data_IF_212330826192
#
_entry.id   IF_212330826192
#
_cell.length_a   1.000
_cell.length_b   1.000
_cell.length_c   1.000
_cell.angle_alpha   90.00
_cell.angle_beta   90.00
_cell.angle_gamma   90.00
#
_symmetry.space_group_name_H-M   'P 1'
#
loop_
_entity.id
_entity.type
_entity.pdbx_description
1 polymer ?
#
# COMPACT_ATOMS: atom_id res chain seq x y z
N UNK A 1 -17.78 -6.58 -2.90
CA UNK A 1 -17.15 -5.45 -2.44
C UNK A 1 -17.99 -4.90 -1.18
N UNK A 2 -19.14 -4.04 -2.14
CA UNK A 2 -20.49 -3.63 -1.27
C UNK A 2 -20.66 -4.33 0.37
N UNK A 3 -21.07 -5.50 -0.23
CA UNK A 3 -21.75 -6.76 0.47
C UNK A 3 -20.41 -6.94 1.97
N UNK A 4 -19.63 -7.08 1.59
CA UNK A 4 -18.49 -6.80 2.60
C UNK A 4 -17.54 -5.59 3.50
N UNK A 5 -18.32 -4.16 2.76
CA UNK A 5 -18.29 -3.12 3.70
C UNK A 5 -19.47 -3.42 4.81
N UNK A 6 -20.64 -3.42 4.27
CA UNK A 6 -22.26 -3.39 4.82
C UNK A 6 -21.66 -4.15 5.98
N UNK A 7 -21.51 -5.87 5.82
CA UNK A 7 -21.18 -6.79 6.86
C UNK A 7 -19.70 -6.05 7.63
N UNK A 8 -19.04 -5.29 7.65
CA UNK A 8 -17.91 -4.64 8.70
C UNK A 8 -18.66 -3.72 9.21
N UNK A 9 -19.60 -2.95 8.67
CA UNK A 9 -20.39 -1.72 9.36
C UNK A 9 -21.28 -2.53 10.49
N UNK A 10 -21.87 -3.32 10.13
CA UNK A 10 -23.04 -3.93 10.98
C UNK A 10 -22.52 -4.34 12.01
N UNK A 11 -21.40 -5.37 11.97
CA UNK A 11 -20.81 -6.07 12.75
C UNK A 11 -19.63 -5.30 13.84
N UNK A 12 -19.57 -3.91 13.41
CA UNK A 12 -18.69 -3.21 13.95
C UNK A 12 -17.34 -3.50 14.25
N UNK A 13 -16.74 -3.23 12.54
CA UNK A 13 -14.97 -4.00 12.12
C UNK A 13 -14.59 -2.87 11.31
N UNK A 14 -13.37 -2.39 12.10
CA UNK A 14 -12.96 -1.07 11.16
C UNK A 14 -12.55 -1.29 10.04
N UNK A 15 -12.95 -0.80 9.00
CA UNK A 15 -11.85 -0.45 8.16
C UNK A 15 -11.13 0.76 7.77
N UNK A 16 -9.68 0.27 7.69
CA UNK A 16 -8.64 1.27 7.93
C UNK A 16 -8.94 2.28 6.30
N UNK A 17 -8.72 1.35 5.50
CA UNK A 17 -8.31 2.06 4.21
C UNK A 17 -9.31 1.16 3.15
N UNK A 18 -9.47 1.58 2.28
CA UNK A 18 -10.36 1.15 1.17
C UNK A 18 -9.76 0.69 -0.36
N UNK A 19 -9.57 0.11 -1.04
CA UNK A 19 -8.70 0.57 -2.55
C UNK A 19 -9.49 -0.29 -3.70
N UNK A 20 -10.58 -0.04 -4.32
CA UNK A 20 -11.37 -0.98 -5.17
C UNK A 20 -12.33 -2.25 -5.21
N UNK A 21 -11.47 -3.01 -4.83
CA UNK A 21 -11.12 -4.43 -4.11
C UNK A 21 -10.87 -4.87 -3.30
N UNK A 22 -9.85 -3.85 -2.65
CA UNK A 22 -9.18 -4.41 -1.15
C UNK A 22 -9.48 -3.40 -0.42
N UNK A 23 -9.06 -4.04 1.25
CA UNK A 23 -9.90 -3.77 2.33
C UNK A 23 -8.59 -3.71 3.34
N UNK A 24 -8.38 -2.88 4.79
CA UNK A 24 -7.49 -2.85 5.52
C UNK A 24 -8.52 -3.58 6.95
N UNK A 25 -8.22 -4.44 7.55
CA UNK A 25 -9.07 -4.64 8.70
C UNK A 25 -7.65 -4.84 9.74
N UNK A 26 -8.17 -4.92 11.38
CA UNK A 26 -6.94 -5.42 11.90
C UNK A 26 -7.24 -7.13 11.55
N UNK A 27 -6.11 -8.13 11.82
CA UNK A 27 -5.82 -9.49 11.21
C UNK A 27 -6.83 -10.15 12.90
N UNK A 28 -6.79 -9.80 14.14
CA UNK A 28 -7.54 -10.19 15.00
C UNK A 28 -9.01 -10.34 14.26
N UNK A 29 -9.53 -9.66 13.88
CA UNK A 29 -11.28 -9.48 13.69
C UNK A 29 -11.55 -10.31 12.17
N UNK A 30 -10.84 -10.89 11.62
CA UNK A 30 -10.73 -11.59 10.25
C UNK A 30 -11.27 -13.07 11.01
N UNK A 31 -10.91 -13.69 11.72
CA UNK A 31 -11.90 -14.94 11.75
C UNK A 31 -13.28 -14.79 11.97
N UNK A 32 -13.56 -14.15 12.88
CA UNK A 32 -14.88 -13.31 13.24
C UNK A 32 -15.64 -13.23 11.86
N UNK A 33 -14.72 -12.23 11.38
CA UNK A 33 -15.42 -12.24 9.94
C UNK A 33 -15.79 -12.90 9.10
N UNK A 34 -14.71 -13.93 9.13
CA UNK A 34 -14.97 -15.24 8.34
C UNK A 34 -16.31 -15.65 8.52
N UNK A 35 -16.33 -16.01 9.69
CA UNK A 35 -17.77 -16.46 10.07
C UNK A 35 -18.65 -16.30 10.00
N UNK A 36 -19.31 -14.99 9.90
CA UNK A 36 -19.85 -13.99 10.21
C UNK A 36 -20.44 -14.02 8.56
N UNK A 37 -19.99 -14.14 7.28
CA UNK A 37 -19.74 -13.77 6.20
C UNK A 37 -20.42 -15.60 5.55
N UNK A 38 -20.07 -16.33 6.40
CA UNK A 38 -20.69 -17.98 5.77
C UNK A 38 -21.65 -17.64 6.06
N UNK A 39 -22.21 -17.64 7.56
CA UNK A 39 -23.26 -17.38 8.34
C UNK A 39 -24.70 -16.01 7.42
N UNK A 40 -23.88 -15.38 6.92
CA UNK A 40 -24.69 -14.61 6.71
C UNK A 40 -25.10 -14.96 5.05
N UNK A 41 -24.53 -15.35 4.11
CA UNK A 41 -24.06 -14.92 2.53
C UNK A 41 -23.89 -16.76 2.11
N UNK A 42 -23.72 -17.75 3.17
CA UNK A 42 -23.32 -18.84 2.98
C UNK A 42 -22.31 -19.43 1.48
N UNK A 43 -21.44 -18.85 2.13
CA UNK A 43 -20.37 -18.01 0.80
C UNK A 43 -18.87 -18.15 1.87
N UNK A 44 -17.92 -18.59 1.36
CA UNK A 44 -16.30 -18.77 2.16
C UNK A 44 -15.93 -17.54 1.86
N UNK A 45 -15.09 -16.16 2.74
CA UNK A 45 -14.92 -15.16 2.94
C UNK A 45 -13.58 -14.79 2.04
N UNK A 46 -12.87 -16.04 2.36
CA UNK A 46 -11.15 -16.53 2.15
C UNK A 46 -10.83 -17.73 1.27
N UNK A 47 -10.06 -17.03 0.30
CA UNK A 47 -9.95 -18.49 -0.64
C UNK A 47 -9.36 -18.02 -2.23
N UNK A 48 -9.12 -18.50 -2.84
CA UNK A 48 -9.19 -18.63 -4.13
C UNK A 48 -9.72 -18.72 -5.51
N UNK A 49 -10.85 -18.91 -5.38
CA UNK A 49 -12.17 -18.92 -6.09
C UNK A 49 -12.48 -17.70 -6.21
N UNK A 50 -13.87 -17.26 -7.68
CA UNK A 50 -13.93 -16.01 -7.81
C UNK A 50 -15.03 -15.54 -6.79
N UNK A 51 -14.68 -14.11 -6.38
CA UNK A 51 -15.19 -13.61 -5.73
C UNK A 51 -15.01 -13.73 -4.05
N UNK A 52 -13.77 -14.85 -3.72
CA UNK A 52 -13.43 -15.11 -2.41
C UNK A 52 -12.20 -13.73 -2.55
N UNK A 53 -11.73 -13.19 -1.08
CA UNK A 53 -10.61 -12.54 -0.90
C UNK A 53 -9.60 -12.84 -0.86
N UNK A 54 -8.40 -13.11 -0.69
CA UNK A 54 -6.81 -13.20 0.37
C UNK A 54 -6.23 -11.88 1.24
N UNK A 55 -5.43 -12.21 1.37
CA UNK A 55 -4.25 -11.20 1.89
C UNK A 55 -3.17 -10.91 0.95
N UNK A 56 -3.08 -9.80 0.19
CA UNK A 56 -2.67 -9.17 -0.78
C UNK A 56 -0.87 -8.48 0.02
N UNK A 57 -0.35 -8.98 0.84
CA UNK A 57 0.30 -8.62 1.81
C UNK A 57 1.96 -9.76 1.06
N UNK A 58 2.34 -9.18 0.45
CA UNK A 58 3.38 -10.31 0.36
C UNK A 58 4.09 -11.36 1.23
N UNK A 59 5.08 -12.24 0.97
CA UNK A 59 5.53 -13.10 1.55
C UNK A 59 6.53 -12.35 2.16
N UNK A 60 7.29 -13.00 3.45
CA UNK A 60 8.73 -11.97 4.24
C UNK A 60 8.92 -13.22 4.51
N UNK A 61 10.46 -13.09 3.89
CA UNK A 61 11.43 -13.95 3.20
C UNK A 61 10.44 -15.69 3.03
N UNK A 62 9.69 -15.45 2.19
CA UNK A 62 9.05 -17.07 1.63
C UNK A 62 7.72 -16.50 3.07
N UNK A 63 7.78 -16.71 3.98
CA UNK A 63 6.64 -16.74 4.74
C UNK A 63 5.18 -15.73 4.75
N UNK A 64 3.97 -16.23 5.03
CA UNK A 64 2.91 -15.90 5.31
C UNK A 64 3.55 -14.21 6.25
N UNK A 65 2.80 -13.07 5.96
CA UNK A 65 2.88 -12.18 6.47
C UNK A 65 1.69 -11.14 7.12
N UNK A 66 1.56 -10.14 8.18
CA UNK A 66 0.90 -9.06 8.14
C UNK A 66 1.77 -7.77 8.55
N UNK A 67 0.55 -6.87 8.35
CA UNK A 67 0.96 -5.69 8.85
C UNK A 67 1.47 -5.51 10.72
N UNK A 68 2.25 -4.65 10.84
CA UNK A 68 2.19 -4.27 12.16
C UNK A 68 2.45 -2.81 12.66
N UNK A 69 2.05 -2.44 11.30
CA UNK A 69 2.02 -0.83 11.51
C UNK A 69 1.90 -0.22 10.10
N UNK A 70 0.67 0.33 9.93
CA UNK A 70 -0.18 1.42 8.49
C UNK A 70 -0.20 2.43 8.52
N UNK A 71 0.72 3.58 7.57
CA UNK A 71 0.60 4.56 7.54
C UNK A 71 0.10 5.13 6.41
N UNK A 72 -1.29 5.31 6.44
CA UNK A 72 -1.99 5.93 5.50
C UNK A 72 -1.97 7.65 5.16
N UNK A 73 -1.57 8.00 3.74
CA UNK A 73 -1.40 8.84 3.84
C UNK A 73 -2.10 10.16 2.54
N UNK A 74 -3.29 9.06 2.26
CA UNK A 74 -4.14 9.73 0.70
C UNK A 74 -4.47 8.15 -0.05
N UNK A 75 -5.37 8.82 -0.70
CA UNK A 75 -6.07 7.56 -2.01
C UNK A 75 -4.59 6.97 -2.47
N UNK A 76 -4.44 5.50 -2.30
CA UNK A 76 -3.23 4.94 -3.63
C UNK A 76 -2.23 5.69 -2.78
N UNK A 77 -1.61 5.72 -1.44
CA UNK A 77 -0.51 6.50 -1.32
C UNK A 77 -0.45 5.97 0.74
N UNK A 78 0.05 4.89 0.91
CA UNK A 78 0.86 4.71 1.81
C UNK A 78 1.47 3.34 2.39
N UNK A 79 2.03 2.85 3.44
CA UNK A 79 3.20 2.01 3.44
C UNK A 79 2.48 1.24 4.84
N UNK A 80 2.99 -0.38 4.62
CA UNK A 80 2.48 -1.13 5.74
C UNK A 80 4.34 -2.15 6.33
N UNK A 81 4.30 -1.32 7.31
CA UNK A 81 5.55 -2.43 7.83
C UNK A 81 5.16 -4.21 8.27
N UNK A 82 5.26 -4.69 7.62
CA UNK A 82 5.10 -6.30 7.05
C UNK A 82 5.92 -7.47 8.58
N UNK A 83 5.72 -8.31 8.88
CA UNK A 83 6.23 -8.91 9.83
C UNK A 83 5.67 -10.16 9.16
N UNK A 84 6.60 -11.36 9.79
CA UNK A 84 6.21 -12.87 9.45
C UNK A 84 6.48 -13.39 11.36
N UNK A 85 6.19 -14.81 10.96
CA UNK A 85 5.90 -15.59 12.47
C UNK A 85 7.81 -15.24 13.08
N UNK A 86 8.81 -15.56 12.11
CA UNK A 86 10.11 -15.57 12.77
C UNK A 86 10.39 -14.06 13.06
N UNK A 87 10.04 -13.08 13.32
CA UNK A 87 10.00 -11.60 13.51
C UNK A 87 10.99 -11.12 12.31
N UNK A 88 11.04 -11.47 10.60
CA UNK A 88 11.79 -10.81 9.56
C UNK A 88 10.82 -9.70 9.37
N UNK A 89 11.17 -8.55 8.84
CA UNK A 89 10.42 -7.55 8.71
C UNK A 89 10.58 -6.77 6.96
N UNK A 90 9.59 -6.67 6.38
CA UNK A 90 9.78 -6.06 5.40
C UNK A 90 8.62 -4.83 4.88
N UNK A 91 8.72 -3.96 3.53
CA UNK A 91 7.79 -3.25 3.44
C UNK A 91 6.71 -3.21 1.86
N UNK A 92 5.25 -2.57 2.48
CA UNK A 92 4.87 -2.78 0.98
C UNK A 92 4.66 -1.12 1.07
N UNK A 93 5.29 -0.83 -0.08
CA UNK A 93 5.17 0.69 -0.24
C UNK A 93 4.26 0.55 -1.21
N UNK A 94 3.36 2.04 -0.80
CA UNK A 94 2.55 2.36 -2.46
C UNK A 94 2.68 4.14 -2.16
N UNK A 95 2.41 4.25 -3.48
CA UNK A 95 2.59 5.95 -3.70
C UNK A 95 2.46 5.82 -5.52
N UNK A 96 0.80 6.54 -5.45
CA UNK A 96 0.52 6.69 -6.48
C UNK A 96 1.29 7.52 -7.53
N UNK A 97 1.86 7.43 -8.75
CA UNK A 97 3.15 7.81 -9.57
C UNK A 97 4.30 8.13 -9.09
N UNK A 98 4.91 7.44 -8.36
CA UNK A 98 6.11 7.25 -7.65
C UNK A 98 6.95 6.06 -7.43
N UNK A 99 7.64 5.73 -8.14
CA UNK A 99 8.53 4.32 -8.07
C UNK A 99 8.85 3.79 -7.02
N UNK A 100 8.70 2.71 -6.09
CA UNK A 100 9.61 2.02 -5.27
C UNK A 100 11.05 2.81 -5.30
N UNK A 101 11.45 2.08 -6.51
CA UNK A 101 13.03 2.40 -6.31
C UNK A 101 12.96 4.00 -6.16
N UNK A 102 12.49 4.92 -6.06
CA UNK A 102 12.49 6.66 -5.70
C UNK A 102 12.41 6.79 -4.83
N UNK A 103 11.49 5.88 -4.25
CA UNK A 103 11.12 6.54 -2.64
C UNK A 103 12.44 5.30 -1.75
N UNK A 104 12.48 4.29 -2.16
CA UNK A 104 13.36 3.61 -1.15
C UNK A 104 14.94 4.70 -1.51
N UNK A 105 14.95 5.21 -2.72
CA UNK A 105 16.45 5.75 -3.11
C UNK A 105 16.35 7.17 -2.18
N UNK A 106 14.73 7.92 -1.98
CA UNK A 106 15.18 9.02 -1.03
C UNK A 106 15.28 8.42 0.25
N UNK A 107 14.37 7.81 0.68
CA UNK A 107 14.56 7.44 2.16
C UNK A 107 15.86 7.37 2.50
N UNK A 108 16.86 6.39 1.85
CA UNK A 108 18.39 6.18 2.08
C UNK A 108 19.62 8.09 1.72
N UNK A 109 18.63 8.72 0.81
CA UNK A 109 19.50 10.00 0.93
C UNK A 109 18.75 10.91 1.90
N UNK A 110 17.93 10.74 2.11
CA UNK A 110 17.30 11.88 3.85
C UNK A 110 16.58 11.40 4.84
N UNK A 111 16.80 10.11 4.65
CA UNK A 111 16.03 10.00 6.19
C UNK A 111 16.62 8.65 6.95
N UNK A 112 17.75 8.48 6.41
CA UNK A 112 18.71 7.23 6.66
C UNK A 112 18.70 5.94 6.15
N UNK A 113 17.69 5.71 5.16
CA UNK A 113 17.44 4.70 5.15
C UNK A 113 15.75 4.01 5.94
N UNK A 114 15.30 4.73 6.90
CA UNK A 114 14.38 5.16 7.48
C UNK A 114 13.23 5.03 6.46
N UNK A 115 12.47 4.48 6.45
CA UNK A 115 11.32 4.25 5.50
C UNK A 115 9.74 5.01 6.46
N UNK A 116 9.47 4.41 8.01
CA UNK A 116 9.12 4.80 7.94
C UNK A 116 8.93 6.76 8.61
N UNK A 117 9.98 6.65 8.69
CA UNK A 117 10.46 7.95 9.25
C UNK A 117 10.48 9.13 7.88
N UNK A 118 10.21 8.78 7.03
CA UNK A 118 10.26 9.10 5.52
C UNK A 118 8.31 9.46 5.41
N UNK A 119 7.70 8.36 5.73
CA UNK A 119 6.15 8.39 5.67
C UNK A 119 5.86 9.31 6.92
N UNK A 120 6.22 9.11 8.42
CA UNK A 120 5.57 10.32 8.86
C UNK A 120 5.69 11.28 9.00
N UNK A 121 7.18 11.51 8.00
CA UNK A 121 7.23 12.89 8.02
C UNK A 121 6.00 13.98 6.62
N UNK A 122 5.88 12.87 5.75
CA UNK A 122 4.44 13.52 4.72
C UNK A 122 3.80 13.53 5.36
N UNK A 123 3.28 12.15 6.61
CA UNK A 123 1.85 12.31 7.21
C UNK A 123 1.83 13.52 8.18
N UNK A 124 3.19 14.73 8.83
CA UNK A 124 2.79 15.55 8.93
C UNK A 124 2.81 16.68 8.16
N UNK A 125 2.17 16.22 7.26
CA UNK A 125 1.87 17.60 5.79
C UNK A 125 3.03 18.32 5.34
N UNK A 126 4.20 17.77 5.28
CA UNK A 126 6.15 18.11 5.02
C UNK A 126 5.89 17.84 3.40
N UNK A 127 5.82 18.95 2.78
CA UNK A 127 6.51 18.56 1.20
C UNK A 127 7.80 17.59 1.03
N UNK A 128 7.83 16.85 0.44
CA UNK A 128 9.48 16.20 -0.37
C UNK A 128 9.49 16.23 -2.01
N UNK A 129 10.00 16.73 -2.30
CA UNK A 129 10.74 16.66 -3.97
C UNK A 129 11.54 15.32 -3.99
N UNK A 130 11.07 14.67 -5.03
CA UNK A 130 11.40 13.53 -5.58
C UNK A 130 11.79 13.53 -6.85
N UNK A 131 13.08 13.74 -7.47
CA UNK A 131 13.42 13.32 -8.71
C UNK A 131 13.42 11.98 -9.47
N UNK A 132 12.47 11.76 -9.95
CA UNK A 132 12.17 10.66 -10.97
C UNK A 132 13.21 10.18 -12.10
N UNK A 133 14.12 10.81 -12.74
CA UNK A 133 14.68 11.12 -13.65
C UNK A 133 16.39 10.10 -12.89
N UNK A 134 16.68 10.08 -12.25
CA UNK A 134 17.16 8.84 -11.38
C UNK A 134 17.16 7.85 -11.16
N UNK A 135 15.44 7.45 -11.64
CA UNK A 135 14.65 5.88 -11.38
C UNK A 135 14.89 5.27 -12.31
N UNK A 136 14.67 5.85 -13.94
CA UNK A 136 14.49 5.23 -15.01
C UNK A 136 14.46 6.32 -15.84
N UNK A 137 14.46 5.83 -17.25
CA UNK A 137 14.37 6.81 -18.21
C UNK A 137 12.75 7.48 -18.17
N UNK A 138 13.04 8.66 -18.07
CA UNK A 138 11.48 9.70 -18.82
C UNK A 138 11.54 10.11 -19.86
N UNK A 139 10.29 9.86 -21.10
CA UNK A 139 10.35 10.71 -22.09
C UNK A 139 9.29 11.69 -22.14
N UNK A 140 9.29 12.57 -23.06
CA UNK A 140 8.47 13.86 -23.47
C UNK A 140 8.60 13.22 -24.96
N UNK A 141 6.96 13.43 -25.04
CA UNK A 141 6.55 13.22 -26.77
C UNK A 141 5.57 14.16 -27.07
N UNK A 142 6.21 15.15 -28.04
CA UNK A 142 6.28 16.36 -28.95
C UNK A 142 4.88 16.27 -29.70
N UNK A 143 4.49 16.86 -29.81
CA UNK A 143 2.98 17.12 -30.94
C UNK A 143 3.56 16.29 -32.63
N UNK A 144 4.55 16.37 -32.69
CA UNK A 144 5.02 16.07 -34.11
C UNK A 144 5.69 14.77 -33.92
N UNK A 145 5.27 14.03 -32.79
CA UNK A 145 5.32 12.72 -32.38
C UNK A 145 7.49 12.73 -31.67
N UNK A 146 8.21 13.88 -31.45
CA UNK A 146 9.63 13.75 -31.75
C UNK A 146 9.45 12.97 -30.21
N UNK A 147 10.42 12.23 -29.67
CA UNK A 147 10.57 11.83 -28.82
C UNK A 147 11.91 12.30 -27.79
N UNK A 148 11.96 13.27 -26.98
CA UNK A 148 13.01 13.20 -26.05
C UNK A 148 13.17 12.74 -24.89
N UNK A 149 14.66 11.88 -24.25
CA UNK A 149 14.71 11.94 -22.64
C UNK A 149 14.82 13.27 -21.94
N UNK A 150 14.19 13.23 -20.69
CA UNK A 150 13.78 13.93 -19.94
C UNK A 150 15.44 13.62 -18.86
N UNK A 151 15.95 14.82 -18.81
CA UNK A 151 17.47 14.64 -17.67
C UNK A 151 17.36 15.04 -15.97
N UNK A 152 15.92 15.88 -16.17
CA UNK A 152 15.21 16.07 -14.61
C UNK A 152 13.97 15.67 -14.80
N UNK A 153 13.23 15.33 -13.99
CA UNK A 153 11.90 15.02 -13.66
C UNK A 153 11.83 14.32 -12.28
N UNK A 154 11.53 16.06 -11.59
CA UNK A 154 11.64 16.16 -10.24
C UNK A 154 9.75 16.34 -9.69
N UNK A 155 8.99 15.64 -8.85
CA UNK A 155 7.73 16.09 -8.54
C UNK A 155 7.67 15.90 -7.33
N UNK A 156 6.87 17.11 -6.60
CA UNK A 156 6.65 17.47 -5.43
C UNK A 156 5.91 16.71 -4.51
N UNK A 157 5.65 16.15 -3.46
CA UNK A 157 4.55 15.31 -3.00
C UNK A 157 4.50 16.09 -1.59
N UNK A 158 3.15 15.84 -1.37
CA UNK A 158 2.36 16.63 -0.20
C UNK A 158 1.36 16.32 0.23
N UNK A 159 1.06 15.66 1.36
CA UNK A 159 -0.47 15.48 1.65
C UNK A 159 -0.84 16.23 2.86
#
# INVERSE_FOLDING_TARGET
MNELIYLCEDMDIDVYYQDTDSIHIKKKDLPRFEELYVSKYDRDLVGSELGQFHSDFPLVKGKPSWSIKSIFLGKKSYLDVLINEDGDQDYLIRMKGITKSAIIGTANEKFNGDMVALYEYLYAGNPLIIDLSKYGAHFSIERDFKISSLSEFKRTIKF
#
